data_IF_040043972762
#
_entry.id   IF_040043972762
#
_cell.length_a   1.000
_cell.length_b   1.000
_cell.length_c   1.000
_cell.angle_alpha   90.00
_cell.angle_beta   90.00
_cell.angle_gamma   90.00
#
_symmetry.space_group_name_H-M   'P 1'
#
loop_
_entity.id
_entity.type
_entity.pdbx_description
1 polymer ?
#
# COMPACT_ATOMS: atom_id res chain seq x y z
N UNK A 1 14.64 13.96 5.81
CA UNK A 1 13.85 13.27 4.28
C UNK A 1 11.91 14.13 3.91
N UNK A 2 12.18 14.40 3.11
CA UNK A 2 10.79 14.99 2.90
C UNK A 2 9.98 14.08 2.34
N UNK A 3 8.69 13.80 3.34
CA UNK A 3 7.91 12.75 2.42
C UNK A 3 7.14 13.22 1.39
N UNK A 4 7.38 12.72 0.08
CA UNK A 4 6.50 12.99 -0.73
C UNK A 4 5.35 12.10 -0.66
N UNK A 5 3.82 12.93 -0.45
CA UNK A 5 2.69 12.25 -0.40
C UNK A 5 1.48 12.40 -1.39
N UNK A 6 1.41 11.69 -2.17
CA UNK A 6 0.25 11.66 -3.11
C UNK A 6 -1.18 11.26 -2.57
N UNK A 7 -1.24 12.63 -2.11
CA UNK A 7 -3.04 12.53 -1.86
C UNK A 7 -3.84 13.46 -2.18
N UNK A 8 -4.25 13.32 -3.37
CA UNK A 8 -5.13 13.63 -4.34
C UNK A 8 -7.16 12.87 -3.88
N UNK A 9 -7.78 13.58 -3.05
CA UNK A 9 -9.28 13.27 -2.92
C UNK A 9 -10.03 13.19 -4.63
N UNK A 10 -9.47 13.33 -6.00
CA UNK A 10 -9.93 13.00 -6.86
C UNK A 10 -10.11 11.40 -7.51
N UNK A 11 -9.26 10.90 -6.80
CA UNK A 11 -8.94 9.36 -6.94
C UNK A 11 -10.14 8.34 -7.11
N UNK A 12 -11.13 8.57 -5.52
CA UNK A 12 -11.95 8.04 -5.60
C UNK A 12 -13.01 8.00 -6.47
N UNK A 13 -13.40 8.75 -6.95
CA UNK A 13 -14.24 9.24 -7.94
C UNK A 13 -13.92 8.28 -9.48
N UNK A 14 -12.88 8.44 -9.36
CA UNK A 14 -12.13 7.47 -10.91
C UNK A 14 -12.29 6.20 -10.75
N UNK A 15 -12.00 5.37 -9.31
CA UNK A 15 -12.07 4.15 -9.36
C UNK A 15 -13.69 3.55 -9.35
N UNK A 16 -14.62 3.97 -9.17
CA UNK A 16 -15.99 4.26 -8.98
C UNK A 16 -16.44 3.81 -10.31
N UNK A 17 -15.94 5.17 -10.57
CA UNK A 17 -16.75 5.04 -12.26
C UNK A 17 -16.14 4.10 -13.14
N UNK A 18 -14.58 3.82 -13.11
CA UNK A 18 -14.35 2.48 -13.83
C UNK A 18 -14.46 1.01 -13.79
N UNK A 19 -14.69 1.04 -12.09
CA UNK A 19 -15.44 -0.22 -12.04
C UNK A 19 -16.50 -0.47 -12.38
N UNK A 20 -17.36 0.62 -12.13
CA UNK A 20 -19.09 0.20 -12.65
C UNK A 20 -19.15 0.00 -14.37
N UNK A 21 -18.37 0.80 -15.01
CA UNK A 21 -18.09 0.84 -16.34
C UNK A 21 -17.54 -0.63 -16.56
N UNK A 22 -16.48 -1.30 -16.05
CA UNK A 22 -16.32 -2.77 -16.18
C UNK A 22 -17.15 -3.86 -15.35
N UNK A 23 -18.74 -3.36 -15.02
CA UNK A 23 -19.76 -4.66 -14.58
C UNK A 23 -18.94 -4.93 -12.67
N UNK A 24 -18.44 -4.24 -12.62
CA UNK A 24 -18.37 -4.28 -10.96
C UNK A 24 -18.81 -3.37 -9.91
N UNK A 25 -19.33 -3.60 -8.64
CA UNK A 25 -19.34 -2.54 -7.91
C UNK A 25 -18.77 -1.54 -7.75
N UNK A 26 -19.06 -0.56 -7.51
CA UNK A 26 -18.16 1.17 -7.66
C UNK A 26 -17.38 1.22 -6.45
N UNK A 27 -17.31 0.96 -5.16
CA UNK A 27 -17.16 0.40 -3.83
C UNK A 27 -16.04 -0.89 -4.07
N UNK A 28 -15.50 -1.21 -3.94
CA UNK A 28 -13.98 -2.01 -4.07
C UNK A 28 -13.88 -2.17 -2.38
N UNK A 29 -13.63 -3.99 -2.00
CA UNK A 29 -13.70 -4.27 -0.94
C UNK A 29 -12.14 -5.03 -0.57
N UNK A 30 -11.70 -4.84 -2.10
CA UNK A 30 -10.00 -5.75 -1.86
C UNK A 30 -9.19 -5.02 -2.85
N UNK A 31 -7.87 -5.00 -2.30
CA UNK A 31 -6.70 -4.04 -2.97
C UNK A 31 -5.40 -5.54 -3.25
N UNK A 32 -4.05 -5.04 -3.79
CA UNK A 32 -3.11 -5.48 -3.52
C UNK A 32 -1.93 -4.69 -3.26
N UNK A 33 -1.22 -5.31 -2.05
CA UNK A 33 -0.27 -4.01 -2.05
C UNK A 33 1.33 -5.04 -2.79
N UNK A 34 2.32 -4.33 -3.00
CA UNK A 34 3.52 -4.72 -4.05
C UNK A 34 4.40 -3.66 -3.00
N UNK A 35 5.65 -3.80 -2.99
CA UNK A 35 7.38 -3.01 -2.80
C UNK A 35 7.78 -3.33 -3.88
N UNK A 36 8.50 -2.10 -4.19
CA UNK A 36 9.65 -2.75 -5.72
C UNK A 36 10.61 -1.31 -5.37
N UNK A 37 12.15 -1.59 -5.07
CA UNK A 37 13.27 -0.94 -4.44
C UNK A 37 13.84 -0.65 -5.98
N UNK A 38 14.42 0.07 -6.17
CA UNK A 38 15.27 0.73 -7.15
C UNK A 38 16.58 1.40 -6.84
N UNK A 39 17.96 0.78 -6.74
CA UNK A 39 19.48 1.45 -6.52
C UNK A 39 19.08 2.46 -7.20
N UNK A 40 19.77 3.18 -6.08
CA UNK A 40 20.19 4.83 -6.56
C UNK A 40 21.75 4.66 -6.53
N UNK A 41 22.62 5.55 -8.20
CA UNK A 41 24.10 5.22 -8.41
C UNK A 41 25.04 6.36 -7.34
N UNK A 42 24.33 7.10 -6.18
CA UNK A 42 24.87 8.03 -5.34
C UNK A 42 25.65 7.58 -4.10
N UNK A 43 26.64 7.83 -4.41
CA UNK A 43 27.42 7.28 -2.16
C UNK A 43 26.91 7.66 -1.54
N UNK A 44 25.65 7.28 -0.93
CA UNK A 44 25.45 7.74 0.61
C UNK A 44 26.38 7.69 1.69
N UNK A 45 26.63 7.99 2.60
CA UNK A 45 27.36 8.69 3.82
C UNK A 45 27.14 7.31 4.73
N UNK A 46 25.75 6.41 4.49
CA UNK A 46 25.85 5.50 5.49
C UNK A 46 25.18 4.50 4.96
N UNK A 47 26.14 3.24 5.02
CA UNK A 47 25.91 1.94 4.52
C UNK A 47 24.71 0.78 4.81
N UNK A 48 23.46 1.48 4.23
CA UNK A 48 22.66 0.56 4.15
C UNK A 48 22.92 -0.97 3.30
N UNK A 49 22.65 -2.19 3.74
CA UNK A 49 22.54 -3.06 2.58
C UNK A 49 22.13 -3.03 1.53
N UNK A 50 21.08 -1.84 1.22
CA UNK A 50 20.63 -1.50 -0.02
C UNK A 50 20.52 0.21 -0.24
N UNK A 51 21.75 0.27 -1.01
CA UNK A 51 21.40 2.09 -1.38
C UNK A 51 20.52 2.32 -2.44
N UNK A 52 19.38 2.63 -2.30
CA UNK A 52 18.23 2.88 -3.49
C UNK A 52 17.06 3.23 -2.66
N UNK A 53 15.72 3.61 -3.28
CA UNK A 53 14.61 4.02 -2.82
C UNK A 53 13.64 2.87 -3.42
N UNK A 54 12.55 2.53 -2.00
CA UNK A 54 11.55 1.63 -2.44
C UNK A 54 10.25 2.02 -2.29
N UNK A 55 9.33 2.01 -2.86
CA UNK A 55 7.89 2.25 -3.48
C UNK A 55 6.88 0.86 -2.94
N UNK A 56 6.19 1.36 -1.90
CA UNK A 56 5.15 0.64 -1.91
C UNK A 56 3.79 1.42 -2.47
N UNK A 57 2.83 0.51 -3.09
CA UNK A 57 2.08 0.66 -3.92
C UNK A 57 0.58 -0.50 -3.73
N UNK A 58 -0.67 0.44 -3.31
CA UNK A 58 -2.00 -0.16 -2.92
C UNK A 58 -2.69 -0.09 -4.51
N UNK A 59 -2.65 -1.13 -5.21
CA UNK A 59 -3.78 -1.36 -6.08
C UNK A 59 -5.26 -1.64 -5.95
N UNK A 60 -6.02 -1.33 -6.88
CA UNK A 60 -7.49 -2.00 -6.86
C UNK A 60 -7.15 -3.45 -8.10
N UNK A 61 -8.37 -4.18 -7.67
CA UNK A 61 -8.20 -5.00 -8.86
C UNK A 61 -8.41 -4.84 -10.60
N UNK A 62 -8.86 -3.98 -10.32
CA UNK A 62 -8.76 -3.35 -11.95
C UNK A 62 -7.60 -2.82 -12.40
N UNK A 63 -6.57 -2.72 -11.46
CA UNK A 63 -5.18 -2.05 -11.54
C UNK A 63 -4.94 -0.35 -11.16
N UNK A 64 -5.76 0.24 -10.55
CA UNK A 64 -6.35 1.25 -10.34
C UNK A 64 -5.28 2.10 -8.94
N UNK A 65 -4.31 2.59 -8.83
CA UNK A 65 -3.20 3.03 -7.91
C UNK A 65 -4.36 3.61 -6.39
N UNK A 66 -4.59 3.36 -6.05
CA UNK A 66 -5.29 3.86 -4.32
C UNK A 66 -4.52 4.77 -4.01
N UNK A 67 -3.07 3.94 -3.62
CA UNK A 67 -1.99 4.80 -2.69
C UNK A 67 -0.64 4.24 -3.15
N UNK A 68 0.10 5.62 -2.81
CA UNK A 68 1.76 5.03 -3.32
C UNK A 68 2.51 5.35 -1.88
N UNK A 69 3.69 5.17 -1.64
CA UNK A 69 4.94 5.50 -0.95
C UNK A 69 5.94 5.61 -1.41
N UNK A 70 6.96 6.66 -0.95
CA UNK A 70 8.41 6.10 -1.50
C UNK A 70 9.02 6.04 0.12
N UNK A 71 10.00 5.00 0.12
CA UNK A 71 10.88 4.77 1.30
C UNK A 71 12.43 4.83 1.26
N UNK A 72 13.27 4.97 1.93
CA UNK A 72 14.60 4.33 1.71
C UNK A 72 14.44 2.91 1.22
N UNK A 73 15.50 2.14 0.77
CA UNK A 73 15.35 0.85 0.36
C UNK A 73 15.84 0.07 2.04
N UNK A 74 16.16 0.57 2.38
CA UNK A 74 16.45 0.06 3.96
C UNK A 74 15.31 0.10 4.59
N UNK A 75 14.18 0.29 4.79
CA UNK A 75 13.35 0.36 5.21
C UNK A 75 12.11 -1.16 4.82
N UNK A 76 11.73 -1.99 5.65
CA UNK A 76 11.17 -2.91 5.20
C UNK A 76 9.94 -2.78 5.29
N UNK A 77 9.40 -3.92 4.08
CA UNK A 77 8.02 -3.73 3.68
C UNK A 77 6.60 -3.40 4.85
N UNK A 78 6.73 -4.16 5.79
CA UNK A 78 5.88 -4.20 6.97
C UNK A 78 6.01 -2.59 7.61
N UNK A 79 7.04 -2.20 7.71
CA UNK A 79 7.25 -0.70 8.49
C UNK A 79 6.63 0.73 7.13
N UNK A 80 7.39 0.35 6.09
CA UNK A 80 6.69 1.32 5.03
C UNK A 80 5.50 1.01 4.67
N UNK A 81 4.42 -0.19 4.91
CA UNK A 81 3.28 -0.12 4.71
C UNK A 81 2.08 0.70 5.74
N UNK A 82 2.67 0.60 6.74
CA UNK A 82 1.45 0.95 8.00
C UNK A 82 0.65 2.46 7.68
N UNK A 83 1.14 3.63 7.08
CA UNK A 83 0.94 4.55 6.85
C UNK A 83 0.02 4.37 5.07
N UNK A 84 0.48 3.76 4.45
CA UNK A 84 -0.46 3.19 3.32
C UNK A 84 -1.52 2.54 3.49
N UNK A 85 -1.88 1.41 4.63
CA UNK A 85 -2.86 1.07 4.56
C UNK A 85 -3.75 2.21 5.21
N UNK A 86 -3.27 3.13 6.14
CA UNK A 86 -4.37 3.92 6.58
C UNK A 86 -4.70 4.91 5.29
N UNK A 87 -4.01 5.24 4.72
CA UNK A 87 -4.52 6.11 3.63
C UNK A 87 -5.58 5.13 2.33
N UNK A 88 -5.01 4.06 2.36
CA UNK A 88 -5.84 3.59 1.58
C UNK A 88 -7.43 3.48 2.03
N UNK A 89 -7.43 3.19 3.73
CA UNK A 89 -8.98 2.99 4.38
C UNK A 89 -9.38 4.74 4.10
N UNK A 90 -9.21 5.55 4.32
CA UNK A 90 -9.12 6.87 4.21
C UNK A 90 -10.35 7.09 2.41
N UNK A 91 -9.15 6.40 1.49
CA UNK A 91 -9.51 6.75 0.24
C UNK A 91 -10.83 5.54 -0.16
N UNK A 92 -10.71 4.58 0.28
CA UNK A 92 -12.13 3.15 -0.07
C UNK A 92 -12.11 2.84 1.85
N UNK A 93 -13.29 3.52 2.29
CA UNK A 93 -13.21 2.72 3.69
C UNK A 93 -14.19 1.81 3.65
N UNK A 94 -14.22 0.86 2.11
CA UNK A 94 -15.46 -0.81 2.00
C UNK A 94 -13.95 -1.77 2.02
N UNK A 95 -12.73 -1.30 1.98
CA UNK A 95 -11.95 -2.00 1.73
C UNK A 95 -11.64 -3.20 3.30
N UNK A 96 -11.66 -4.43 2.57
CA UNK A 96 -11.10 -5.08 3.99
C UNK A 96 -10.81 -6.24 3.95
N UNK A 97 -10.33 -6.38 2.56
CA UNK A 97 -9.36 -7.52 2.34
C UNK A 97 -8.37 -6.78 1.35
N UNK A 98 -6.54 -7.19 1.62
CA UNK A 98 -5.75 -7.26 1.08
C UNK A 98 -4.98 -8.60 0.88
N UNK A 99 -4.18 -8.29 -0.65
CA UNK A 99 -3.40 -9.28 -1.14
C UNK A 99 -2.08 -8.97 -0.42
N UNK A 100 -1.03 -9.53 -0.22
CA UNK A 100 0.05 -9.21 0.21
C UNK A 100 1.39 -9.64 0.01
N UNK A 101 2.48 -9.49 -0.10
CA UNK A 101 3.78 -10.49 -0.70
C UNK A 101 3.88 -11.22 1.16
N UNK A 102 5.05 -11.89 1.01
CA UNK A 102 6.07 -12.52 2.51
C UNK A 102 6.44 -11.13 3.22
N UNK A 103 6.99 -9.66 2.19
CA UNK A 103 7.53 -9.41 2.73
C UNK A 103 6.91 -8.23 3.84
N UNK A 104 5.59 -8.53 3.53
CA UNK A 104 4.56 -7.94 4.72
C UNK A 104 4.33 -8.80 6.01
N UNK A 105 4.71 -9.91 6.02
CA UNK A 105 4.62 -10.80 7.34
C UNK A 105 4.75 -10.30 8.42
N UNK A 106 4.14 -9.76 9.25
CA UNK A 106 4.38 -9.33 10.93
C UNK A 106 3.81 -10.54 12.07
N UNK A 107 4.57 -10.87 12.95
CA UNK A 107 4.16 -11.10 13.98
C UNK A 107 2.43 -10.76 14.50
N UNK A 108 2.39 -9.27 14.20
CA UNK A 108 1.48 -8.62 14.38
C UNK A 108 1.55 -7.37 14.01
N UNK A 109 1.02 -6.96 13.03
CA UNK A 109 1.04 -4.94 12.81
C UNK A 109 -0.58 -5.42 12.87
N UNK A 110 -0.56 -3.61 14.03
CA UNK A 110 -1.73 -2.71 14.48
C UNK A 110 -1.57 -1.61 14.15
N UNK A 111 -2.58 -1.41 13.56
CA UNK A 111 -3.04 -0.04 13.39
C UNK A 111 -4.56 0.43 13.82
N UNK A 112 -4.60 1.17 14.69
CA UNK A 112 -5.67 1.17 15.61
C UNK A 112 -6.30 0.10 16.44
N UNK A 113 -7.21 -0.61 16.03
CA UNK A 113 -8.11 -1.40 16.36
C UNK A 113 -7.94 -2.89 15.26
N UNK A 114 -6.98 -2.55 14.93
CA UNK A 114 -6.85 -3.68 13.58
C UNK A 114 -5.90 -4.47 13.54
N UNK A 115 -6.00 -5.67 13.78
CA UNK A 115 -4.95 -6.25 13.81
C UNK A 115 -4.32 -7.59 12.46
N UNK A 116 -3.39 -7.55 11.72
CA UNK A 116 -3.40 -8.35 10.66
C UNK A 116 -2.66 -9.25 10.66
N UNK A 117 -3.17 -10.90 11.58
CA UNK A 117 -2.17 -11.94 11.62
C UNK A 117 -2.75 -12.80 10.13
N UNK A 118 -1.94 -13.67 9.79
CA UNK A 118 -1.63 -14.94 8.74
C UNK A 118 -2.99 -15.56 8.76
N UNK A 119 -2.98 -16.22 7.75
CA UNK A 119 -3.79 -16.57 6.51
C UNK A 119 -5.17 -15.90 6.49
N UNK A 120 -5.80 -16.36 5.44
CA UNK A 120 -6.83 -15.54 4.82
C UNK A 120 -8.01 -15.53 5.91
N UNK A 121 -8.12 -14.14 6.29
CA UNK A 121 -9.15 -13.91 7.39
C UNK A 121 -9.85 -12.81 6.73
N UNK A 122 -11.87 -13.28 6.27
CA UNK A 122 -12.53 -12.77 6.23
C UNK A 122 -12.76 -11.48 7.55
N UNK A 123 -12.34 -10.67 7.23
CA UNK A 123 -12.73 -9.55 8.41
C UNK A 123 -14.17 -9.43 8.50
N UNK A 124 -14.78 -10.31 9.34
CA UNK A 124 -15.96 -10.06 9.32
C UNK A 124 -16.75 -8.69 9.99
#
# INVERSE_FOLDING_TARGET
MEKTKFTGTGFKKLVGEVRFKNGRKEKTSFCIIDAQSVKNTDTAEEKAMIQGRKRHIIVETLGLVITAEVHSASIQDRDGATNLFVQAKCKAPTLRKFLLTDGYKAKSMFVGNWMFANDYQEIG
#
